data_IF_499039301852
#
_entry.id   IF_499039301852
#
_cell.length_a   1.000
_cell.length_b   1.000
_cell.length_c   1.000
_cell.angle_alpha   90.00
_cell.angle_beta   90.00
_cell.angle_gamma   90.00
#
_symmetry.space_group_name_H-M   'P 1'
#
loop_
_entity.id
_entity.type
_entity.pdbx_description
1 polymer ?
#
# COMPACT_ATOMS: atom_id res chain seq x y z
N UNK A 1 13.76 -6.37 -21.94
CA UNK A 1 12.24 -6.69 -21.23
C UNK A 1 11.64 -5.99 -21.44
N UNK A 2 10.30 -7.15 -21.95
CA UNK A 2 9.23 -5.55 -22.45
C UNK A 2 8.36 -5.69 -20.86
N UNK A 3 8.54 -3.91 -20.44
CA UNK A 3 7.68 -3.31 -19.64
C UNK A 3 6.28 -3.57 -19.80
N UNK A 4 5.67 -3.69 -18.83
CA UNK A 4 3.50 -3.58 -18.97
C UNK A 4 3.29 -2.87 -17.78
N UNK A 5 4.11 -2.16 -17.14
CA UNK A 5 3.57 -1.65 -15.84
C UNK A 5 5.16 -0.93 -15.33
N UNK A 6 4.88 0.49 -15.17
CA UNK A 6 6.19 1.36 -14.57
C UNK A 6 5.65 2.50 -13.46
N UNK A 7 5.05 2.52 -12.67
CA UNK A 7 5.07 3.40 -11.91
C UNK A 7 5.64 4.12 -10.48
N UNK A 8 5.48 5.29 -10.09
CA UNK A 8 5.99 5.51 -8.56
C UNK A 8 5.17 5.66 -7.82
N UNK A 9 5.25 5.33 -6.56
CA UNK A 9 4.39 6.03 -5.06
C UNK A 9 4.22 4.92 -4.72
N UNK A 10 3.49 5.47 -3.30
CA UNK A 10 3.53 5.00 -2.31
C UNK A 10 2.36 3.53 -2.44
N UNK A 11 2.39 2.39 -2.12
CA UNK A 11 1.64 1.14 -2.35
C UNK A 11 0.53 0.95 -1.20
N UNK A 12 0.69 1.33 -0.21
CA UNK A 12 -0.74 1.37 1.02
C UNK A 12 -0.36 3.16 2.35
N UNK A 13 -1.09 3.18 2.50
CA UNK A 13 -1.23 4.25 3.22
C UNK A 13 -0.90 3.47 4.75
N UNK A 14 -0.63 3.76 5.62
CA UNK A 14 -0.33 3.83 6.83
C UNK A 14 -0.67 4.98 8.08
N UNK A 15 -1.86 4.61 8.76
CA UNK A 15 -2.64 5.72 9.48
C UNK A 15 -2.43 4.71 10.88
N UNK A 16 -1.77 6.05 11.99
CA UNK A 16 -1.86 5.22 13.15
C UNK A 16 -2.62 6.39 14.47
N UNK A 17 -3.28 5.90 15.11
CA UNK A 17 -3.41 6.84 15.99
C UNK A 17 -3.86 6.50 17.74
N UNK A 18 -3.66 7.52 18.20
CA UNK A 18 -3.57 6.78 19.67
C UNK A 18 -5.11 7.29 20.18
N UNK A 19 -6.11 6.29 20.43
CA UNK A 19 -7.54 6.61 20.88
C UNK A 19 -7.39 6.92 22.40
N UNK A 20 -7.75 7.69 23.62
CA UNK A 20 -7.91 7.38 25.06
C UNK A 20 -9.36 6.90 25.27
N UNK A 21 -9.61 5.76 25.92
CA UNK A 21 -10.61 4.98 26.17
C UNK A 21 -11.45 6.21 27.27
N UNK A 22 -12.62 5.53 27.29
CA UNK A 22 -13.28 6.42 28.97
C UNK A 22 -12.31 6.14 30.19
N UNK A 23 -11.95 4.59 30.03
CA UNK A 23 -11.18 4.43 31.51
C UNK A 23 -9.96 4.82 31.56
N UNK A 24 -9.25 6.16 30.53
CA UNK A 24 -7.81 6.73 31.11
C UNK A 24 -6.81 5.32 30.68
N UNK A 25 -7.26 4.31 29.43
CA UNK A 25 -6.48 3.36 29.06
C UNK A 25 -6.01 4.41 27.37
N UNK A 26 -4.91 4.07 27.25
CA UNK A 26 -5.02 4.25 25.27
C UNK A 26 -4.65 3.26 24.72
N UNK A 27 -5.12 3.12 23.57
CA UNK A 27 -5.41 2.16 22.74
C UNK A 27 -5.00 2.75 21.18
N UNK A 28 -3.71 2.06 20.28
CA UNK A 28 -2.85 2.37 19.25
C UNK A 28 -4.32 1.61 17.88
N UNK A 29 -4.89 2.65 17.29
CA UNK A 29 -5.22 1.95 16.07
C UNK A 29 -4.55 2.56 14.78
N UNK A 30 -4.25 0.82 14.24
CA UNK A 30 -3.41 1.09 13.10
C UNK A 30 -4.36 0.57 11.96
N UNK A 31 -4.31 1.47 10.72
CA UNK A 31 -5.04 1.42 9.64
C UNK A 31 -4.36 1.34 8.36
N UNK A 32 -4.33 0.06 7.26
CA UNK A 32 -3.66 0.45 5.91
C UNK A 32 -4.36 0.56 5.15
N UNK A 33 -4.33 1.48 3.96
CA UNK A 33 -5.81 1.34 2.90
C UNK A 33 -4.41 1.24 1.48
N UNK A 34 -5.01 0.34 1.05
CA UNK A 34 -4.10 0.43 -0.18
C UNK A 34 -4.67 1.60 -1.09
N UNK A 35 -3.25 1.74 -2.11
CA UNK A 35 -3.69 3.32 -2.54
C UNK A 35 -3.78 2.82 -4.14
N UNK A 36 -4.18 3.49 -5.06
CA UNK A 36 -4.53 3.65 -6.71
C UNK A 36 -3.72 3.26 -7.44
N UNK A 37 -2.17 2.67 -6.76
CA UNK A 37 -0.96 2.45 -6.97
C UNK A 37 -0.92 1.08 -7.04
N UNK A 38 -1.51 0.28 -6.05
CA UNK A 38 -2.15 -0.83 -5.56
C UNK A 38 -2.67 -1.56 -6.76
N UNK A 39 -3.97 -1.36 -6.96
CA UNK A 39 -4.88 -1.30 -7.65
C UNK A 39 -4.52 -1.46 -9.54
N UNK A 40 -3.78 -0.14 -9.87
CA UNK A 40 -3.31 -0.54 -11.06
C UNK A 40 -2.31 -1.60 -10.82
N UNK A 41 -1.14 -1.81 -10.33
CA UNK A 41 -0.52 -2.93 -10.83
C UNK A 41 -1.40 -4.11 -10.73
N UNK A 42 -2.29 -4.15 -9.81
CA UNK A 42 -3.37 -5.41 -9.84
C UNK A 42 -3.72 -5.73 -11.21
N UNK A 43 -4.68 -4.81 -11.66
CA UNK A 43 -5.57 -4.93 -13.08
C UNK A 43 -4.46 -4.84 -13.99
N UNK A 44 -3.17 -4.52 -13.80
CA UNK A 44 -1.73 -4.51 -15.03
C UNK A 44 -1.75 -5.99 -15.03
N UNK A 45 -1.57 -6.61 -13.87
CA UNK A 45 -0.89 -7.92 -14.05
C UNK A 45 -1.59 -9.22 -14.01
N UNK A 46 -3.33 -8.80 -13.95
CA UNK A 46 -4.38 -9.90 -13.77
C UNK A 46 -4.02 -10.78 -15.35
N UNK A 47 -3.80 -11.83 -14.69
CA UNK A 47 -4.09 -13.20 -15.71
C UNK A 47 -2.79 -13.12 -16.51
N UNK A 48 -1.84 -12.77 -15.91
CA UNK A 48 -0.19 -12.97 -16.54
C UNK A 48 0.63 -13.23 -16.04
N UNK A 49 1.78 -13.67 -15.97
CA UNK A 49 3.01 -14.74 -15.44
C UNK A 49 3.56 -13.30 -15.81
N UNK A 50 4.00 -13.09 -14.35
CA UNK A 50 5.30 -11.67 -14.87
C UNK A 50 5.95 -11.39 -13.57
N UNK A 51 7.10 -10.65 -14.17
CA UNK A 51 8.56 -10.93 -12.23
C UNK A 51 8.19 -8.94 -12.70
N UNK A 52 7.47 -9.24 -11.15
CA UNK A 52 7.45 -7.38 -10.77
C UNK A 52 9.09 -7.10 -9.67
N UNK A 53 9.44 -6.39 -10.28
CA UNK A 53 10.74 -5.22 -9.56
C UNK A 53 10.31 -4.29 -9.01
N UNK A 54 10.78 -4.50 -7.80
CA UNK A 54 10.33 -2.87 -6.91
C UNK A 54 11.71 -2.21 -6.39
N UNK A 55 11.72 -1.11 -6.32
CA UNK A 55 12.55 -0.01 -6.07
C UNK A 55 11.98 0.93 -4.79
N UNK A 56 12.97 1.06 -3.74
CA UNK A 56 12.56 2.40 -2.76
C UNK A 56 13.20 3.38 -3.54
N UNK A 57 12.34 4.47 -3.33
CA UNK A 57 12.34 5.78 -4.10
C UNK A 57 12.89 6.54 -2.55
N UNK A 58 13.73 7.54 -2.61
CA UNK A 58 14.35 8.44 -1.96
C UNK A 58 13.91 9.69 -1.57
#
# INVERSE_FOLDING_TARGET
MRGIFDMEGVFVKYREETVELENGHELTHRSEEPTELWWKLKEAIKGKRVRIVVYEVE
#
